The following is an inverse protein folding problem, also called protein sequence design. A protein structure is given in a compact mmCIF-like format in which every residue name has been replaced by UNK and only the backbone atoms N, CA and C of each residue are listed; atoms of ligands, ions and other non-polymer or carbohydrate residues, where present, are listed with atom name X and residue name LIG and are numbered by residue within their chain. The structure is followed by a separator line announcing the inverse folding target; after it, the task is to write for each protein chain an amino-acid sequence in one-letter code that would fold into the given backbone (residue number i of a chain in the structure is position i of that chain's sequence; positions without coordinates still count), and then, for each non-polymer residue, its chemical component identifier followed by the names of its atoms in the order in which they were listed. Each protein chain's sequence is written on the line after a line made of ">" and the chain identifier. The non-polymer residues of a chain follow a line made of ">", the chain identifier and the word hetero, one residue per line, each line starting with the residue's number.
data_IF_224021404271
#
_entry.id   IF_224021404271
#
_cell.length_a   1.000
_cell.length_b   1.000
_cell.length_c   1.000
_cell.angle_alpha   90.00
_cell.angle_beta   90.00
_cell.angle_gamma   90.00
#
_symmetry.space_group_name_H-M   'P 1'
#
loop_
_entity.id
_entity.type
_entity.pdbx_description
1 polymer ?
#
# COMPACT_ATOMS: atom_id res chain seq x y z
N UNK A 1 0.74 8.87 3.75
CA UNK A 1 0.71 8.06 3.04
C UNK A 1 -0.14 8.26 2.06
N UNK A 2 0.06 8.01 0.32
CA UNK A 2 -0.36 8.11 -0.36
C UNK A 2 -2.10 7.97 -0.50
N UNK A 3 -2.88 8.88 -1.51
CA UNK A 3 -4.31 8.23 -1.34
C UNK A 3 -5.05 8.04 -2.92
N UNK A 4 -5.15 6.57 -2.82
CA UNK A 4 -6.05 6.34 -4.12
C UNK A 4 -7.39 6.79 -4.27
N UNK A 5 -7.92 6.96 -5.86
CA UNK A 5 -9.21 6.79 -6.06
C UNK A 5 -9.33 6.06 -7.80
N UNK A 6 -10.74 5.60 -7.64
CA UNK A 6 -11.07 4.96 -8.92
C UNK A 6 -12.20 4.89 -9.02
N UNK A 7 -12.69 5.44 -10.50
CA UNK A 7 -14.29 5.48 -10.76
C UNK A 7 -14.59 4.75 -11.82
N UNK A 8 -15.15 3.26 -12.11
CA UNK A 8 -14.75 2.62 -13.06
C UNK A 8 -15.95 2.51 -14.20
N UNK A 9 -16.24 3.72 -14.80
CA UNK A 9 -17.19 3.86 -15.32
C UNK A 9 -17.00 5.00 -16.45
N UNK A 10 -17.60 5.40 -17.57
CA UNK A 10 -17.68 6.92 -17.28
C UNK A 10 -18.44 7.90 -16.75
N UNK A 11 -17.47 8.99 -16.44
CA UNK A 11 -17.97 9.49 -15.18
C UNK A 11 -18.38 10.55 -15.53
N UNK A 12 -19.79 10.96 -15.82
CA UNK A 12 -20.40 12.22 -16.30
C UNK A 12 -20.34 13.25 -15.45
N UNK A 13 -19.57 13.28 -14.05
CA UNK A 13 -20.06 14.41 -12.88
C UNK A 13 -18.88 14.22 -12.72
N UNK A 14 -17.27 15.06 -13.61
CA UNK A 14 -16.00 15.19 -13.28
C UNK A 14 -15.95 15.91 -11.62
N UNK A 15 -16.52 16.69 -11.19
CA UNK A 15 -17.02 17.61 -9.71
C UNK A 15 -17.17 17.20 -8.83
N UNK A 16 -18.18 16.20 -8.97
CA UNK A 16 -18.57 15.10 -7.65
C UNK A 16 -17.33 13.98 -7.45
N UNK A 17 -16.41 13.81 -8.58
CA UNK A 17 -15.46 12.45 -8.51
C UNK A 17 -14.20 13.89 -7.65
N UNK A 18 -14.10 15.01 -8.30
CA UNK A 18 -13.10 15.46 -7.45
C UNK A 18 -13.18 16.15 -6.39
N UNK A 19 -14.38 16.68 -6.06
CA UNK A 19 -14.86 16.82 -4.65
C UNK A 19 -14.53 15.81 -3.51
N UNK A 20 -14.68 14.04 -3.94
CA UNK A 20 -14.46 13.22 -2.86
C UNK A 20 -13.05 13.01 -2.77
N UNK A 21 -12.35 13.17 -3.98
CA UNK A 21 -11.09 12.86 -4.45
C UNK A 21 -10.19 13.58 -3.05
N UNK A 22 -10.27 14.75 -3.27
CA UNK A 22 -10.28 16.49 -2.27
C UNK A 22 -9.69 16.26 -1.28
N UNK A 23 -11.13 15.42 -0.58
CA UNK A 23 -10.77 15.36 0.84
C UNK A 23 -9.89 14.47 1.53
N UNK A 24 -8.78 13.84 0.81
CA UNK A 24 -7.82 13.03 1.01
C UNK A 24 -6.33 13.92 1.25
N UNK A 25 -6.94 15.11 0.17
CA UNK A 25 -5.40 15.65 -0.03
C UNK A 25 -4.25 15.71 1.27
N UNK A 26 -4.81 15.10 2.39
CA UNK A 26 -3.89 15.64 3.62
C UNK A 26 -2.72 14.21 3.78
N UNK A 27 -3.41 13.26 2.99
CA UNK A 27 -2.65 11.97 2.51
C UNK A 27 -1.36 12.03 2.05
N UNK A 28 -1.61 12.83 0.73
CA UNK A 28 -0.84 12.51 -0.34
C UNK A 28 -0.37 14.68 -0.59
N UNK A 29 0.36 15.34 0.29
CA UNK A 29 0.11 16.57 0.06
C UNK A 29 1.48 17.07 -1.01
N UNK A 30 2.38 16.05 -1.46
CA UNK A 30 3.01 16.59 -2.43
C UNK A 30 2.77 17.02 -3.74
N UNK A 31 2.17 15.91 -3.95
CA UNK A 31 1.89 16.23 -5.58
C UNK A 31 -0.14 15.54 -5.54
N UNK A 32 -0.74 15.92 -6.92
CA UNK A 32 -2.10 15.42 -7.32
C UNK A 32 -2.24 15.17 -8.92
N UNK A 33 -2.66 13.49 -9.22
CA UNK A 33 -2.99 13.93 -10.57
C UNK A 33 -4.34 12.83 -10.85
N UNK A 34 -5.34 13.05 -11.92
CA UNK A 34 -6.47 12.42 -12.13
C UNK A 34 -6.45 12.50 -13.55
N UNK A 35 -6.31 10.85 -13.82
CA UNK A 35 -6.50 10.84 -16.04
C UNK A 35 -7.96 10.00 -15.76
N UNK A 36 -8.03 10.49 -17.13
CA UNK A 36 -9.30 9.91 -17.79
C UNK A 36 -8.59 8.91 -18.47
N UNK A 37 -8.91 7.46 -18.31
CA UNK A 37 -9.07 6.47 -18.86
C UNK A 37 -9.86 5.99 -20.85
N UNK A 38 -10.64 7.49 -20.43
CA UNK A 38 -11.87 6.92 -21.44
C UNK A 38 -12.94 6.12 -21.13
N UNK A 39 -12.71 5.52 -19.98
CA UNK A 39 -13.95 4.28 -19.28
C UNK A 39 -13.79 4.35 -17.93
N UNK A 40 -13.12 5.49 -17.45
CA UNK A 40 -13.69 5.99 -16.04
C UNK A 40 -12.14 6.77 -15.57
N UNK A 41 -12.18 7.00 -14.11
CA UNK A 41 -11.22 8.21 -13.65
C UNK A 41 -10.41 7.52 -13.09
N UNK A 42 -8.75 7.67 -12.22
CA UNK A 42 -7.83 7.67 -11.53
C UNK A 42 -7.50 8.47 -11.30
N UNK A 43 -7.70 8.86 -9.58
CA UNK A 43 -7.08 9.97 -9.24
C UNK A 43 -5.69 9.27 -7.96
N UNK A 44 -4.53 10.07 -7.75
CA UNK A 44 -3.28 9.89 -6.76
C UNK A 44 -3.08 11.04 -6.32
N UNK A 45 -3.12 11.29 -5.22
CA UNK A 45 -2.48 11.96 -3.84
C UNK A 45 -1.11 11.35 -3.63
N UNK A 46 -0.19 12.07 -3.89
CA UNK A 46 1.61 11.48 -3.23
C UNK A 46 2.06 12.11 -2.71
N UNK A 47 2.31 11.25 -1.42
CA UNK A 47 3.50 11.54 -0.43
C UNK A 47 4.81 10.87 -1.05
N UNK A 48 5.61 11.67 -0.84
CA UNK A 48 7.00 10.93 -1.94
C UNK A 48 8.33 10.49 -0.62
N UNK A 49 7.98 8.85 -1.24
CA UNK A 49 8.52 8.10 0.09
C UNK A 49 9.96 6.86 -0.61
N UNK A 50 9.52 6.77 -1.24
CA UNK A 50 10.37 6.26 -3.06
C UNK A 50 10.34 6.50 -4.29
N UNK A 51 11.76 6.93 -4.48
CA UNK A 51 11.43 7.73 -5.96
C UNK A 51 11.14 9.34 -5.81
N UNK A 52 11.93 9.94 -5.25
CA UNK A 52 11.50 11.62 -4.65
C UNK A 52 11.87 12.41 -6.04
N UNK A 53 11.68 11.76 -7.30
CA UNK A 53 11.52 12.61 -8.79
C UNK A 53 10.21 12.43 -9.00
N UNK A 54 9.84 13.60 -9.76
CA UNK A 54 8.49 13.34 -10.89
C UNK A 54 8.24 12.21 -11.35
N UNK A 55 8.96 11.94 -11.82
CA UNK A 55 8.91 10.65 -12.70
C UNK A 55 7.97 9.19 -11.68
N UNK A 56 8.09 9.48 -10.32
CA UNK A 56 8.08 8.32 -9.57
C UNK A 56 5.80 9.10 -9.68
N UNK A 57 5.32 9.81 -10.18
CA UNK A 57 4.16 10.58 -9.79
C UNK A 57 3.31 9.05 -10.91
N UNK A 58 2.08 8.84 -10.07
CA UNK A 58 1.06 8.16 -10.55
C UNK A 58 -0.33 8.47 -11.38
N UNK A 59 -1.08 7.96 -11.89
CA UNK A 59 -1.42 7.10 -12.53
C UNK A 59 0.13 6.38 -13.52
N UNK A 60 0.73 5.64 -12.84
CA UNK A 60 1.60 4.74 -14.23
C UNK A 60 0.56 4.83 -15.43
N UNK A 61 1.46 4.28 -16.68
CA UNK A 61 0.94 4.10 -17.91
C UNK A 61 2.13 3.21 -18.40
N UNK A 62 1.09 2.34 -19.26
CA UNK A 62 1.94 0.87 -20.05
C UNK A 62 1.00 0.46 -20.85
N UNK A 63 0.76 0.82 -22.04
CA UNK A 63 0.29 0.16 -23.54
C UNK A 63 -1.71 0.42 -23.35
N UNK A 64 -1.38 2.09 -22.94
CA UNK A 64 -2.71 2.65 -22.43
C UNK A 64 -3.48 2.01 -21.43
N UNK A 65 -2.45 1.37 -20.65
CA UNK A 65 -2.91 0.35 -19.56
C UNK A 65 -2.60 1.41 -17.85
N UNK A 66 -3.38 1.43 -16.88
CA UNK A 66 -2.71 2.29 -15.88
C UNK A 66 -3.12 1.66 -14.49
N UNK A 67 -2.06 1.95 -13.76
CA UNK A 67 -1.91 1.74 -12.28
C UNK A 67 -1.89 2.63 -11.49
N UNK A 68 -2.60 2.58 -10.01
CA UNK A 68 -2.35 3.63 -9.08
C UNK A 68 -2.00 2.80 -7.33
N UNK A 69 -1.44 3.03 -7.14
CA UNK A 69 -0.95 2.58 -6.02
C UNK A 69 -0.46 3.40 -4.89
N UNK A 70 -1.54 3.19 -3.29
CA UNK A 70 -0.83 3.40 -2.28
C UNK A 70 -0.29 2.11 -1.30
N UNK A 71 0.99 1.72 -1.63
CA UNK A 71 1.85 1.16 -1.29
C UNK A 71 3.00 0.95 -0.90
N UNK A 72 3.43 0.27 -0.18
CA UNK A 72 5.46 -0.04 -0.45
C UNK A 72 5.36 -1.58 -1.14
N UNK A 73 6.32 -2.12 -2.11
CA UNK A 73 6.43 -3.00 -2.90
C UNK A 73 8.11 -3.50 -2.36
N UNK A 74 8.63 -4.63 -1.36
CA UNK A 74 9.85 -4.48 -0.74
C UNK A 74 10.28 -5.58 -1.24
N UNK A 75 11.32 -5.24 -1.69
CA UNK A 75 12.35 -6.21 -2.29
C UNK A 75 12.29 -6.21 -3.94
N UNK A 76 11.66 -4.92 -4.74
CA UNK A 76 10.98 -4.67 -6.01
C UNK A 76 12.43 -4.51 -7.27
N UNK A 77 13.79 -4.27 -6.41
CA UNK A 77 14.56 -4.00 -7.12
C UNK A 77 14.80 -5.11 -8.34
N UNK A 78 14.97 -6.93 -7.50
CA UNK A 78 15.40 -7.77 -7.74
C UNK A 78 14.07 -8.53 -8.89
N UNK A 79 13.03 -8.13 -8.88
CA UNK A 79 11.38 -8.41 -9.86
C UNK A 79 12.52 -7.54 -11.49
N UNK A 80 12.47 -5.99 -11.00
CA UNK A 80 12.17 -5.04 -11.57
C UNK A 80 13.53 -5.26 -12.76
N UNK A 81 14.91 -5.65 -11.96
CA UNK A 81 16.00 -6.17 -12.54
C UNK A 81 15.58 -6.93 -13.97
N UNK A 82 14.72 -8.70 -13.55
CA UNK A 82 14.11 -9.47 -14.47
C UNK A 82 13.55 -8.95 -15.68
N UNK A 83 12.54 -7.91 -14.97
CA UNK A 83 11.69 -7.20 -15.96
C UNK A 83 11.72 -6.06 -16.74
N UNK A 84 13.07 -5.66 -16.34
CA UNK A 84 14.09 -4.73 -17.06
C UNK A 84 14.99 -5.45 -18.81
N UNK A 85 14.84 -7.16 -19.05
CA UNK A 85 14.78 -7.46 -19.98
C UNK A 85 13.65 -7.00 -20.82
N UNK A 86 12.44 -7.32 -20.36
CA UNK A 86 11.18 -6.68 -21.25
C UNK A 86 10.28 -5.64 -21.58
N UNK A 87 11.06 -4.79 -20.52
CA UNK A 87 10.34 -3.83 -20.27
C UNK A 87 11.07 -2.39 -19.78
N UNK A 88 10.69 -1.26 -20.13
CA UNK A 88 11.52 -0.18 -20.08
C UNK A 88 10.85 0.95 -18.49
N UNK A 89 11.55 1.16 -17.79
CA UNK A 89 11.39 2.00 -16.32
C UNK A 89 11.63 3.21 -16.68
N UNK A 90 10.74 3.87 -16.33
CA UNK A 90 11.24 5.85 -16.36
C UNK A 90 11.49 6.26 -15.00
N UNK A 91 10.73 5.48 -13.86
CA UNK A 91 10.90 6.17 -12.20
C UNK A 91 11.83 4.94 -11.49
N UNK A 92 12.48 5.77 -9.91
CA UNK A 92 12.89 4.72 -9.64
C UNK A 92 11.74 4.41 -8.55
N UNK A 93 10.17 4.44 -8.41
CA UNK A 93 9.13 3.69 -7.59
C UNK A 93 9.35 2.50 -7.64
N UNK A 94 9.22 1.78 -6.82
CA UNK A 94 8.85 0.37 -6.10
C UNK A 94 7.75 0.17 -6.74
N UNK A 95 6.56 1.07 -6.96
CA UNK A 95 5.11 0.48 -7.19
C UNK A 95 5.02 0.76 -9.01
N UNK A 96 6.36 0.99 -9.83
CA UNK A 96 6.35 1.06 -11.33
C UNK A 96 6.21 -0.57 -12.15
N UNK A 97 6.86 -1.14 -11.17
CA UNK A 97 6.86 -2.52 -12.07
C UNK A 97 5.16 -3.20 -11.55
N UNK A 98 4.15 -2.91 -11.48
CA UNK A 98 2.65 -3.32 -11.35
C UNK A 98 2.18 -3.78 -12.40
N UNK A 99 2.35 -2.66 -13.68
CA UNK A 99 1.94 -2.77 -14.60
C UNK A 99 2.54 -4.30 -15.82
N UNK A 100 4.20 -3.74 -15.81
CA UNK A 100 4.64 -4.85 -16.11
C UNK A 100 4.22 -6.27 -15.37
N UNK A 101 4.05 -6.41 -14.40
CA UNK A 101 3.94 -7.63 -13.27
C UNK A 101 2.44 -8.11 -13.67
N UNK A 102 1.87 -7.33 -14.02
CA UNK A 102 0.08 -7.83 -14.37
C UNK A 102 0.22 -8.01 -15.50
N UNK A 103 1.13 -7.42 -16.61
CA UNK A 103 1.06 -8.12 -18.42
C UNK A 103 1.60 -9.58 -18.17
N UNK A 104 3.08 -9.94 -16.79
CA UNK A 104 3.25 -11.32 -17.10
C UNK A 104 3.10 -12.14 -16.19
N UNK A 105 1.73 -11.82 -15.15
CA UNK A 105 1.46 -12.96 -14.32
C UNK A 105 -0.20 -12.92 -14.06
N UNK A 106 -0.59 -11.96 -14.64
CA UNK A 106 -1.89 -11.86 -14.32
C UNK A 106 -2.09 -11.26 -13.22
N UNK A 107 -3.24 -11.92 -12.65
CA UNK A 107 -3.75 -11.28 -10.86
C UNK A 107 -3.01 -12.71 -10.13
N UNK A 108 -2.28 -13.41 -10.49
CA UNK A 108 -1.33 -13.94 -9.71
C UNK A 108 -0.16 -13.39 -9.06
N UNK A 109 0.08 -12.41 -10.18
CA UNK A 109 1.00 -11.38 -9.35
C UNK A 109 0.84 -10.70 -7.71
N UNK A 110 -0.72 -10.96 -7.42
CA UNK A 110 -0.89 -10.16 -5.84
C UNK A 110 -0.46 -10.81 -5.12
N UNK A 111 -0.22 -12.78 -5.67
CA UNK A 111 0.16 -13.69 -4.14
C UNK A 111 1.87 -13.43 -4.47
N UNK A 112 2.39 -12.60 -5.21
CA UNK A 112 3.99 -12.97 -5.30
C UNK A 112 4.34 -11.33 -4.67
N UNK A 113 3.69 -10.58 -4.79
CA UNK A 113 4.15 -9.24 -3.49
C UNK A 113 4.66 -9.46 -2.28
N UNK A 114 5.61 -9.00 -1.91
CA UNK A 114 5.75 -9.47 -0.86
C UNK A 114 5.36 -7.25 0.01
N UNK A 115 4.24 -6.78 -0.08
CA UNK A 115 4.10 -5.61 0.13
C UNK A 115 3.35 -5.41 1.02
N UNK A 116 2.85 -4.13 1.02
CA UNK A 116 1.64 -3.75 1.94
C UNK A 116 1.21 -2.44 0.77
N UNK A 117 0.01 -2.99 0.67
CA UNK A 117 -0.24 -2.16 -0.69
C UNK A 117 -2.37 -2.03 -0.62
N UNK A 118 -2.58 -0.94 -0.94
CA UNK A 118 -4.06 -0.63 -2.29
C UNK A 118 -3.62 -0.43 -3.42
N UNK A 119 -4.01 -1.14 -4.56
CA UNK A 119 -3.87 -0.73 -5.80
C UNK A 119 -5.22 -0.78 -6.83
N UNK A 120 -5.45 -0.12 -7.81
CA UNK A 120 -6.23 -0.04 -8.59
C UNK A 120 -5.54 -0.02 -9.54
N UNK A 121 -5.86 -1.01 -11.11
CA UNK A 121 -5.68 -1.11 -12.79
C UNK A 121 -6.49 -1.01 -13.52
N UNK A 122 -6.17 0.18 -14.78
CA UNK A 122 -7.15 -0.19 -15.73
C UNK A 122 -6.47 -1.34 -16.85
N UNK A 123 -7.20 -1.99 -16.94
CA UNK A 123 -6.92 -3.53 -18.32
C UNK A 123 -7.02 -2.37 -19.16
N UNK A 124 -6.42 -1.68 -20.43
CA UNK A 124 -6.81 -1.51 -21.86
C UNK A 124 -6.96 -2.49 -22.73
N UNK A 125 -6.56 -3.59 -22.57
CA UNK A 125 -6.48 -4.71 -23.21
C UNK A 125 -8.47 -5.24 -23.16
N UNK A 126 -8.85 -5.72 -21.89
CA UNK A 126 -9.41 -6.19 -21.34
C UNK A 126 -11.02 -5.22 -21.14
N UNK A 127 -10.27 -3.96 -21.11
CA UNK A 127 -11.52 -2.94 -20.73
C UNK A 127 -12.31 -2.39 -19.61
N UNK A 128 -11.54 -3.34 -18.15
CA UNK A 128 -11.97 -3.46 -16.96
C UNK A 128 -10.60 -3.01 -15.86
N UNK A 129 -11.54 -2.85 -14.68
CA UNK A 129 -10.43 -2.30 -13.45
C UNK A 129 -10.62 -3.46 -12.79
N UNK A 130 -9.39 -3.35 -12.01
CA UNK A 130 -9.01 -4.33 -11.21
C UNK A 130 -8.65 -3.25 -10.07
N UNK A 131 -8.92 -4.16 -8.83
CA UNK A 131 -8.71 -3.45 -7.57
C UNK A 131 -8.31 -4.73 -6.42
N UNK A 132 -7.03 -4.25 -5.77
CA UNK A 132 -6.47 -5.23 -4.85
C UNK A 132 -6.01 -4.65 -3.32
N UNK A 133 -5.89 -5.41 -2.30
CA UNK A 133 -5.84 -5.11 -0.93
C UNK A 133 -4.78 -6.16 -0.26
N UNK A 134 -3.97 -5.81 0.42
CA UNK A 134 -2.56 -6.93 0.63
C UNK A 134 -3.06 -7.31 1.66
N UNK A 135 -2.60 -8.95 2.00
CA UNK A 135 -2.61 -10.08 2.75
C UNK A 135 -3.71 -9.69 4.26
N UNK A 136 -3.24 -8.61 4.81
CA UNK A 136 -3.81 -8.41 6.15
C UNK A 136 -4.63 -6.94 6.28
N UNK A 137 -4.84 -6.16 4.87
CA UNK A 137 -5.39 -4.76 4.52
C UNK A 137 -4.24 -4.05 5.70
N UNK A 138 -3.01 -3.64 5.70
CA UNK A 138 -2.28 -2.29 6.45
C UNK A 138 -2.76 -1.20 5.71
N UNK A 139 -2.71 -1.25 4.37
CA UNK A 139 -3.03 0.17 3.29
C UNK A 139 -4.93 -0.15 3.47
N UNK A 140 -5.51 0.69 3.81
CA UNK A 140 -6.91 0.95 3.82
C UNK A 140 -7.38 1.62 2.05
N UNK A 141 -8.53 0.45 1.85
CA UNK A 141 -8.95 0.83 0.50
C UNK A 141 -10.63 0.42 0.82
N UNK A 142 -11.53 1.50 0.23
CA UNK A 142 -12.72 0.85 0.46
C UNK A 142 -13.35 0.66 -0.76
N UNK A 143 -15.22 0.49 -1.28
CA UNK A 143 -15.65 0.44 -2.20
C UNK A 143 -17.13 0.96 -2.06
N UNK A 144 -18.08 1.14 -3.43
CA UNK A 144 -19.11 1.69 -2.77
C UNK A 144 -20.15 1.49 -4.58
N UNK A 145 -20.68 2.13 -4.60
CA UNK A 145 -21.44 1.79 -6.02
C UNK A 145 -22.10 3.50 -6.21
N UNK A 146 -22.14 3.94 -6.83
CA UNK A 146 -23.14 4.94 -7.30
C UNK A 146 -24.42 4.64 -7.36
N UNK A 147 -25.10 5.39 -7.72
CA UNK A 147 -26.99 5.43 -8.09
C UNK A 147 -26.79 4.56 -9.63
N UNK A 148 -26.25 4.75 -10.13
CA UNK A 148 -25.88 3.84 -11.64
C UNK A 148 -25.46 2.05 -11.04
N UNK A 149 -25.02 2.17 -10.22
CA UNK A 149 -24.62 1.07 -9.71
C UNK A 149 -22.90 0.94 -10.36
N UNK A 150 -22.60 2.09 -10.46
CA UNK A 150 -20.73 2.11 -10.77
C UNK A 150 -20.22 1.71 -9.64
N UNK A 151 -19.29 1.04 -9.79
CA UNK A 151 -18.18 0.75 -8.48
C UNK A 151 -17.06 1.82 -8.41
N UNK A 152 -16.66 2.56 -7.67
CA UNK A 152 -15.67 3.21 -6.88
C UNK A 152 -15.17 2.96 -5.73
N UNK A 153 -13.75 3.05 -5.85
CA UNK A 153 -12.80 2.87 -4.98
C UNK A 153 -12.12 3.93 -4.39
N UNK A 154 -11.70 3.69 -3.04
CA UNK A 154 -11.15 4.82 -2.30
C UNK A 154 -10.37 4.55 -0.85
N UNK A 155 -9.23 4.91 -1.10
CA UNK A 155 -8.02 4.80 0.40
C UNK A 155 -9.33 5.07 1.44
N UNK A 156 -9.81 5.84 1.55
CA UNK A 156 -10.72 6.23 3.12
C UNK A 156 -12.26 6.50 2.34
N UNK A 157 -13.58 5.73 3.33
CA UNK A 157 -14.72 6.17 3.02
C UNK A 157 -15.04 7.34 3.00
N UNK A 158 -14.54 8.52 3.39
CA UNK A 158 -14.85 9.67 3.43
C UNK A 158 -14.56 9.98 1.97
N UNK A 159 -13.73 9.59 0.84
CA UNK A 159 -13.86 9.81 -0.32
C UNK A 159 -15.36 9.84 -0.73
N UNK A 160 -16.04 8.40 -0.40
CA UNK A 160 -16.92 7.78 -1.09
C UNK A 160 -18.07 8.60 -0.76
N UNK A 161 -18.58 9.02 0.46
CA UNK A 161 -19.44 9.49 1.22
C UNK A 161 -20.22 11.19 0.38
N UNK A 162 -21.20 10.80 0.27
CA UNK A 162 -22.37 11.75 -1.59
C UNK A 162 -21.90 11.29 -2.72
N UNK A 163 -21.55 10.47 -2.94
CA UNK A 163 -20.87 9.87 -4.25
C UNK A 163 -22.16 8.16 -4.51
N UNK A 164 -21.77 7.36 -3.11
CA UNK A 164 -22.26 6.49 -3.21
C UNK A 164 -23.05 6.11 -2.24
N UNK A 165 -24.23 5.22 -2.53
CA UNK A 165 -25.30 4.88 -1.73
C UNK A 165 -25.13 3.90 -0.74
N UNK A 166 -24.13 3.09 -0.99
CA UNK A 166 -23.69 1.77 0.15
C UNK A 166 -21.93 2.00 0.10
N UNK A 167 -21.00 1.97 1.11
CA UNK A 167 -19.67 2.15 1.85
C UNK A 167 -19.26 0.72 2.22
N UNK A 168 -18.40 -0.05 2.14
CA UNK A 168 -17.78 -1.16 2.70
C UNK A 168 -16.43 -1.25 2.47
N UNK A 169 -15.41 -1.74 3.62
CA UNK A 169 -14.21 -1.71 3.64
C UNK A 169 -14.05 -2.93 2.08
N UNK A 170 -13.19 -2.61 1.76
CA UNK A 170 -12.56 -3.70 0.96
C UNK A 170 -12.18 -4.71 1.71
N UNK A 171 -12.09 -6.29 1.06
CA UNK A 171 -11.49 -7.00 1.83
C UNK A 171 -10.07 -7.62 1.78
N UNK A 172 -9.77 -7.47 2.90
CA UNK A 172 -7.86 -7.66 3.36
C UNK A 172 -7.68 -8.75 2.05
N UNK A 173 -6.41 -9.21 1.63
CA UNK A 173 -5.85 -10.91 0.53
C UNK A 173 -7.06 -11.25 -0.48
N UNK A 174 -7.81 -10.03 -0.90
CA UNK A 174 -8.56 -10.14 -1.55
C UNK A 174 -8.11 -9.38 -3.36
N UNK A 175 -8.83 -9.43 -4.20
CA UNK A 175 -8.41 -8.73 -5.60
C UNK A 175 -10.00 -8.82 -5.89
N UNK A 176 -10.46 -7.83 -6.86
CA UNK A 176 -11.97 -7.34 -7.41
C UNK A 176 -11.58 -7.78 -9.04
N UNK A 177 -12.48 -8.22 -9.59
CA UNK A 177 -11.99 -8.55 -11.18
C UNK A 177 -13.17 -9.09 -11.53
N UNK A 178 -13.41 -8.27 -12.45
CA UNK A 178 -15.13 -9.37 -13.12
C UNK A 178 -16.27 -8.85 -12.35
N UNK A 179 -16.49 -8.38 -11.80
CA UNK A 179 -17.65 -8.11 -11.03
C UNK A 179 -17.31 -8.70 -9.33
N UNK A 180 -16.87 -9.39 -9.17
CA UNK A 180 -16.29 -10.30 -8.02
C UNK A 180 -15.01 -10.29 -7.38
N UNK A 181 -15.35 -10.56 -6.08
CA UNK A 181 -13.97 -10.69 -5.44
C UNK A 181 -13.59 -11.93 -4.88
N UNK A 182 -12.36 -12.16 -4.98
CA UNK A 182 -11.43 -13.19 -5.11
C UNK A 182 -10.04 -13.12 -4.13
N UNK A 183 -10.56 -14.28 -3.11
CA UNK A 183 -9.16 -13.82 -2.01
C UNK A 183 -8.33 -14.67 -3.00
N UNK A 184 -6.97 -14.21 -2.52
CA UNK A 184 -5.23 -14.57 -2.89
C UNK A 184 -4.85 -15.23 -1.86
N UNK A 185 -4.95 -14.26 -0.61
CA UNK A 185 -3.85 -14.75 0.52
C UNK A 185 -5.30 -14.88 1.58
N UNK A 186 -5.50 -15.90 2.54
CA UNK A 186 -6.22 -15.82 3.70
C UNK A 186 -4.65 -16.21 4.69
N UNK A 187 -4.64 -15.39 5.34
CA UNK A 187 -3.61 -15.80 6.45
C UNK A 187 -4.11 -15.71 7.83
N UNK A 188 -5.87 -16.52 7.70
CA UNK A 188 -5.79 -17.30 9.06
C UNK A 188 -6.19 -18.90 8.66
N UNK A 189 -5.82 -19.24 7.15
CA UNK A 189 -6.02 -20.06 6.91
C UNK A 189 -4.20 -21.03 7.51
N UNK A 190 -4.24 -22.02 7.78
CA UNK A 190 -3.87 -23.45 8.58
C UNK A 190 -3.13 -24.21 7.61
N UNK A 191 -2.16 -24.04 6.62
CA UNK A 191 -1.61 -24.78 5.79
C UNK A 191 -0.70 -25.76 6.00
N UNK A 192 -0.08 -25.71 7.29
CA UNK A 192 0.77 -26.68 8.21
C UNK A 192 0.75 -26.64 9.78
N UNK A 193 0.90 -27.49 10.31
CA UNK A 193 1.31 -27.20 11.88
C UNK A 193 2.57 -27.90 11.64
N UNK A 194 3.16 -26.87 12.96
CA UNK A 194 4.56 -27.07 13.27
C UNK A 194 4.89 -27.96 14.82
N UNK A 195 6.03 -28.88 14.34
CA UNK A 195 6.33 -29.60 16.23
C UNK A 195 7.61 -29.49 16.18
N UNK A 196 8.00 -28.67 15.97
CA UNK A 196 9.77 -28.02 16.42
C UNK A 196 9.57 -28.05 17.78
N UNK A 197 10.96 -28.02 18.29
CA UNK A 197 10.89 -27.87 19.62
C UNK A 197 10.95 -26.12 19.71
N UNK A 198 10.53 -25.50 20.95
CA UNK A 198 10.35 -24.57 21.60
C UNK A 198 11.50 -23.36 21.24
N UNK A 199 12.88 -24.17 21.46
CA UNK A 199 14.32 -23.24 20.76
C UNK A 199 14.16 -22.66 19.30
N UNK A 200 13.42 -23.83 18.58
CA UNK A 200 13.47 -23.81 17.38
C UNK A 200 12.33 -22.60 16.62
N UNK A 201 11.38 -22.79 17.73
CA UNK A 201 10.64 -21.72 17.28
C UNK A 201 10.41 -20.51 17.75
N UNK A 202 11.48 -20.57 18.55
CA UNK A 202 11.73 -18.53 19.44
C UNK A 202 12.64 -18.02 18.53
N UNK A 203 13.87 -18.90 17.66
CA UNK A 203 14.70 -18.62 16.88
C UNK A 203 14.16 -18.41 15.61
N UNK A 204 13.47 -19.14 14.94
CA UNK A 204 12.55 -18.79 13.53
C UNK A 204 11.31 -17.57 13.73
N UNK A 205 10.77 -17.68 14.94
CA UNK A 205 10.35 -16.17 15.62
C UNK A 205 10.99 -14.77 14.92
N UNK A 206 12.06 -15.42 15.94
CA UNK A 206 13.18 -13.81 15.86
C UNK A 206 13.98 -13.32 14.66
N UNK A 207 14.52 -14.72 13.99
CA UNK A 207 14.97 -14.16 12.45
C UNK A 207 14.02 -13.34 11.49
N UNK A 208 12.87 -14.22 11.97
CA UNK A 208 11.40 -13.44 11.07
C UNK A 208 11.26 -12.01 11.33
N UNK A 209 11.32 -11.55 12.27
CA UNK A 209 11.17 -10.49 12.78
C UNK A 209 12.03 -9.33 12.67
N UNK A 210 13.26 -9.86 12.67
CA UNK A 210 14.75 -9.11 12.17
C UNK A 210 14.63 -8.75 10.89
N UNK A 211 14.15 -10.10 9.81
CA UNK A 211 14.04 -9.82 8.27
C UNK A 211 12.84 -8.98 7.64
N UNK A 212 11.47 -8.95 8.91
CA UNK A 212 10.43 -7.72 8.61
C UNK A 212 10.79 -6.55 8.67
N UNK A 213 11.75 -6.58 9.89
CA UNK A 213 11.92 -4.56 9.97
C UNK A 213 13.11 -4.23 9.00
N UNK A 214 14.37 -5.42 8.69
CA UNK A 214 15.30 -4.70 7.73
C UNK A 214 14.70 -4.68 6.48
N UNK A 215 13.71 -5.06 5.55
CA UNK A 215 13.08 -5.12 4.44
C UNK A 215 12.78 -3.74 4.54
N UNK A 216 11.80 -3.53 6.26
CA UNK A 216 11.31 -1.97 5.90
C UNK A 216 11.79 -0.62 6.42
N UNK A 217 12.91 -0.92 6.64
CA UNK A 217 14.22 0.17 6.42
C UNK A 217 14.96 0.68 4.88
N UNK A 218 14.91 0.09 4.03
CA UNK A 218 14.93 0.53 2.81
C UNK A 218 14.01 1.66 2.50
N UNK A 219 14.24 2.71 2.86
CA UNK A 219 13.30 4.37 2.07
C UNK A 219 14.39 5.40 1.18
N UNK A 220 14.34 5.91 0.74
CA UNK A 220 14.75 7.43 0.10
C UNK A 220 14.65 8.60 1.18
N UNK A 221 13.67 8.31 1.75
CA UNK A 221 13.56 9.32 2.92
C UNK A 221 13.90 9.11 4.11
N UNK A 222 13.94 10.33 5.37
CA UNK A 222 14.32 10.26 6.50
C UNK A 222 13.19 9.14 7.27
N UNK A 223 13.88 8.10 8.00
CA UNK A 223 12.50 7.15 8.84
C UNK A 223 12.74 7.62 10.21
N UNK A 224 11.54 7.63 10.44
CA UNK A 224 11.31 7.71 12.25
C UNK A 224 10.69 6.43 12.57
N UNK A 225 10.96 7.00 14.12
CA UNK A 225 10.40 5.25 14.75
C UNK A 225 9.67 5.48 16.17
N UNK A 226 8.66 4.89 16.22
CA UNK A 226 7.62 5.42 17.23
C UNK A 226 8.17 4.59 18.16
N UNK A 227 8.65 4.76 19.39
CA UNK A 227 8.44 4.30 20.73
C UNK A 227 7.73 4.27 21.52
N UNK A 228 6.68 3.43 22.70
CA UNK A 228 6.26 3.55 23.89
C UNK A 228 6.40 3.43 24.64
N UNK A 229 7.96 2.46 24.92
CA UNK A 229 8.65 1.64 25.93
C UNK A 229 8.13 0.60 26.62
N UNK A 230 6.69 0.04 25.50
CA UNK A 230 6.13 -1.31 25.11
C UNK A 230 7.20 -2.45 24.48
N UNK A 231 6.76 -3.81 25.05
CA UNK A 231 7.89 -4.73 24.43
C UNK A 231 7.56 -4.45 22.62
N UNK A 232 6.68 -4.32 22.01
CA UNK A 232 7.17 -4.63 20.31
C UNK A 232 7.44 -3.19 19.79
N UNK A 233 7.46 -1.90 19.97
CA UNK A 233 8.04 -0.43 19.59
C UNK A 233 9.19 -0.76 20.29
N UNK A 234 9.81 -1.24 21.34
CA UNK A 234 10.87 -1.73 21.89
C UNK A 234 11.79 -2.45 21.18
N UNK A 235 11.40 -3.56 20.62
CA UNK A 235 11.95 -4.69 19.64
C UNK A 235 12.46 -3.70 18.49
N UNK A 236 10.96 -3.10 17.57
CA UNK A 236 11.01 -2.94 16.37
C UNK A 236 12.56 -1.62 16.60
N UNK A 237 12.47 -0.81 17.74
CA UNK A 237 13.31 0.01 17.36
C UNK A 237 15.15 -0.56 17.75
N UNK A 238 15.21 -1.57 18.59
CA UNK A 238 16.54 -1.91 18.65
C UNK A 238 16.87 -2.98 17.68
N UNK A 239 16.09 -4.04 17.10
CA UNK A 239 16.45 -4.30 15.57
C UNK A 239 16.81 -3.18 14.83
N UNK A 240 16.21 -2.02 14.37
CA UNK A 240 16.40 -0.89 13.48
C UNK A 240 17.67 -0.48 13.93
N UNK A 241 18.03 0.26 15.02
CA UNK A 241 19.35 0.54 15.57
C UNK A 241 20.73 -0.19 15.52
N UNK A 242 20.29 -1.71 15.42
CA UNK A 242 21.55 -2.15 15.33
C UNK A 242 21.57 -2.49 13.76
N UNK A 243 20.97 -2.60 12.70
CA UNK A 243 21.08 -2.13 11.47
C UNK A 243 21.43 -0.67 11.06
N UNK A 244 21.67 0.39 11.76
CA UNK A 244 22.33 1.81 11.69
C UNK A 244 23.30 1.65 12.45
N UNK A 245 24.76 2.44 11.56
CA UNK A 245 25.63 3.27 12.34
C UNK A 245 25.28 4.69 13.02
N UNK A 246 24.05 4.87 12.76
CA UNK A 246 23.52 6.47 13.80
C UNK A 246 22.64 6.12 14.12
N UNK A 247 22.63 6.71 15.58
CA UNK A 247 21.61 6.33 16.14
C UNK A 247 19.90 6.95 15.37
N UNK A 248 19.03 5.93 15.53
CA UNK A 248 17.35 6.04 14.93
C UNK A 248 17.02 7.24 15.65
N UNK A 249 15.90 7.83 14.97
CA UNK A 249 15.32 9.38 15.64
C UNK A 249 13.85 8.69 16.08
N UNK A 250 13.85 7.98 17.57
CA UNK A 250 12.67 8.12 18.32
C UNK A 250 11.98 8.89 18.35
N UNK A 251 10.19 8.61 18.58
CA UNK A 251 9.06 9.60 19.20
C UNK A 251 7.92 8.56 20.02
N UNK A 252 7.68 9.86 20.91
CA UNK A 252 6.95 9.11 21.90
C UNK A 252 6.15 10.39 22.33
N UNK A 253 4.42 9.80 22.47
CA UNK A 253 3.75 10.56 23.09
C UNK A 253 2.85 10.19 24.28
N UNK A 254 2.68 11.38 25.34
CA UNK A 254 1.91 11.58 26.34
C UNK A 254 1.90 12.41 27.11
N UNK A 255 0.68 12.03 28.01
CA UNK A 255 0.40 13.26 28.57
C UNK A 255 1.14 14.15 29.82
N UNK A 256 0.66 15.66 30.04
CA UNK A 256 1.53 15.93 31.25
C UNK A 256 1.82 15.57 32.56
N UNK A 257 0.93 14.98 32.66
CA UNK A 257 0.53 14.10 33.63
C UNK A 257 0.76 12.51 33.61
N UNK A 258 1.17 11.98 34.77
CA UNK A 258 1.56 10.34 34.55
C UNK A 258 1.57 9.46 33.22
N UNK A 259 2.36 10.44 32.72
CA UNK A 259 2.63 9.77 31.54
C UNK A 259 3.71 8.42 31.73
N UNK A 260 3.39 7.22 32.00
CA UNK A 260 3.93 5.94 32.23
C UNK A 260 4.53 5.76 30.80
N UNK A 261 3.81 5.65 29.55
CA UNK A 261 4.56 5.69 28.15
C UNK A 261 5.94 6.01 28.12
N UNK A 262 5.78 7.73 28.45
CA UNK A 262 7.12 8.08 28.23
C UNK A 262 8.26 7.96 29.14
N UNK A 263 8.49 7.68 30.59
CA UNK A 263 9.33 7.05 31.36
C UNK A 263 9.58 5.54 30.72
N UNK A 264 9.05 4.60 30.19
CA UNK A 264 9.24 3.88 29.50
C UNK A 264 10.43 3.82 28.34
N UNK A 265 9.64 4.62 27.35
CA UNK A 265 10.35 4.97 26.01
C UNK A 265 11.23 5.38 26.25
N UNK A 266 11.31 6.63 27.46
CA UNK A 266 12.90 7.47 27.46
C UNK A 266 13.65 6.64 28.18
N UNK A 267 13.49 5.02 28.64
CA UNK A 267 14.66 3.84 29.01
C UNK A 267 14.96 2.87 28.23
N UNK A 268 14.34 2.91 27.25
CA UNK A 268 14.71 2.19 26.06
C UNK A 268 15.35 2.91 25.05
N UNK A 269 15.15 4.27 24.97
CA UNK A 269 15.77 5.26 23.91
C UNK A 269 17.53 5.75 24.55
#
# INVERSE_FOLDING_TARGET
>A
MCSIMGYCDSCDDFEKFKKGFDKTVSRGPDDSRIVDTGKGLLGFHRLSIMGLTPEGMQPFELDGSYAICNGELYGFEKTKEELSKKYTFKSGSDCEIILPMYREYGVDMFKMLDAEFAMIIYDAEAGEYIAARDPIGIRPLYYGHDEKGTIVFASEAKNLVGMCKDIMPFPPGHYYKGGEFHCYCDIAAVDKVSYDSLDEICSKIHDKLVAGVEKRLVADAKVGFLLSGGLDSSLVCAIAQKKSDKPIRTFAIGMSEDAIDLKYAKQVA
#
